data_IF_286363963203
#
_entry.id   IF_286363963203
#
_cell.length_a   1.000
_cell.length_b   1.000
_cell.length_c   1.000
_cell.angle_alpha   90.00
_cell.angle_beta   90.00
_cell.angle_gamma   90.00
#
_symmetry.space_group_name_H-M   'P 1'
#
loop_
_entity.id
_entity.type
_entity.pdbx_description
1 polymer ?
#
# COMPACT_ATOMS: atom_id res chain seq x y z
N UNK A 1 -15.23 10.63 0.60
CA UNK A 1 -15.97 10.28 -0.38
C UNK A 1 -16.66 8.93 -0.44
N UNK A 2 -16.19 8.23 -0.75
CA UNK A 2 -16.69 7.04 -1.14
C UNK A 2 -16.65 5.69 0.28
N UNK A 3 -16.58 5.86 1.49
CA UNK A 3 -16.11 5.07 2.65
C UNK A 3 -17.66 4.02 2.55
N UNK A 4 -18.55 4.17 2.10
CA UNK A 4 -20.17 3.85 2.02
C UNK A 4 -20.76 2.24 0.73
N UNK A 5 -19.30 2.63 -0.08
CA UNK A 5 -18.98 2.18 -1.59
C UNK A 5 -18.91 0.55 -1.30
N UNK A 6 -19.81 -0.20 -2.06
CA UNK A 6 -19.26 -1.65 -2.36
C UNK A 6 -18.39 -1.75 -3.73
N UNK A 7 -18.01 -1.43 -3.97
CA UNK A 7 -16.72 -1.34 -4.93
C UNK A 7 -15.49 -0.63 -4.21
N UNK A 8 -15.16 0.07 -3.32
CA UNK A 8 -13.88 0.92 -2.98
C UNK A 8 -13.83 -0.22 -1.56
N UNK A 9 -12.33 -0.11 -1.39
CA UNK A 9 -11.49 -0.27 -0.18
C UNK A 9 -11.37 1.02 0.58
N UNK A 10 -11.39 0.71 1.98
CA UNK A 10 -11.77 1.98 2.95
C UNK A 10 -10.02 1.88 3.20
N UNK A 11 -9.30 0.81 3.51
CA UNK A 11 -7.76 0.64 3.62
C UNK A 11 -7.10 0.03 2.63
N UNK A 12 -6.06 0.69 2.28
CA UNK A 12 -4.95 -0.06 1.60
C UNK A 12 -3.71 -0.62 2.01
N UNK A 13 -3.59 -0.33 3.17
CA UNK A 13 -2.42 -0.71 3.60
C UNK A 13 -2.63 -2.30 4.42
N UNK A 14 -4.26 -2.44 4.22
CA UNK A 14 -4.18 -4.17 4.74
C UNK A 14 -4.23 -5.34 3.60
N UNK A 15 -3.58 -4.69 2.16
CA UNK A 15 -3.67 -5.18 1.22
C UNK A 15 -2.14 -5.32 0.66
N UNK A 16 -1.42 -4.22 0.89
CA UNK A 16 -0.50 -3.97 0.26
C UNK A 16 0.21 -2.74 1.24
N UNK A 17 1.28 -2.96 1.47
CA UNK A 17 2.04 -2.51 2.01
C UNK A 17 2.15 -0.66 1.44
N UNK A 18 2.33 0.17 2.59
CA UNK A 18 2.51 1.85 1.94
C UNK A 18 3.46 2.01 2.86
N UNK A 19 4.29 3.13 1.96
CA UNK A 19 5.29 4.01 2.98
C UNK A 19 5.06 5.11 3.10
N UNK A 20 4.64 5.61 2.43
CA UNK A 20 4.05 7.18 2.45
C UNK A 20 2.57 7.16 2.02
N UNK A 21 1.59 7.89 3.19
CA UNK A 21 0.33 8.28 2.93
C UNK A 21 0.42 10.27 2.61
N UNK A 22 -0.05 10.71 1.16
CA UNK A 22 -0.08 12.20 0.75
C UNK A 22 -2.01 12.56 0.97
N UNK A 23 -1.77 13.14 1.94
CA UNK A 23 -3.21 13.69 2.41
C UNK A 23 -3.51 14.95 1.08
N UNK A 24 -4.98 14.59 0.80
CA UNK A 24 -5.44 15.67 -0.36
C UNK A 24 -6.81 15.22 -0.97
N UNK A 25 -7.70 15.56 -1.47
CA UNK A 25 -9.01 15.62 -2.26
C UNK A 25 -9.19 16.49 -3.28
N UNK A 26 -7.90 16.80 -4.16
CA UNK A 26 -7.15 16.73 -4.56
C UNK A 26 -5.65 17.35 -4.03
N UNK A 27 -4.54 16.42 -3.96
CA UNK A 27 -3.33 16.70 -3.46
C UNK A 27 -3.16 17.82 -3.89
N UNK A 28 -2.45 19.22 -3.67
CA UNK A 28 -1.64 19.95 -3.97
C UNK A 28 -0.79 19.39 -4.60
N UNK A 29 0.21 19.98 -5.46
CA UNK A 29 1.71 19.27 -6.34
C UNK A 29 2.81 19.76 -5.41
N UNK A 30 2.63 20.60 -4.64
CA UNK A 30 3.52 21.05 -3.74
C UNK A 30 3.72 19.62 -2.39
N UNK A 31 2.23 19.42 -2.26
CA UNK A 31 2.10 18.02 -0.66
C UNK A 31 2.61 16.59 -1.76
N UNK A 32 2.40 16.71 -3.13
CA UNK A 32 3.20 15.28 -3.52
C UNK A 32 4.81 15.43 -3.67
N UNK A 33 4.85 16.32 -3.60
CA UNK A 33 6.92 16.99 -3.75
C UNK A 33 7.59 16.57 -2.10
N UNK A 34 6.40 17.27 -1.16
CA UNK A 34 6.75 16.76 0.14
C UNK A 34 6.81 15.48 0.11
N UNK A 35 5.41 14.57 0.01
CA UNK A 35 5.32 13.13 0.16
C UNK A 35 6.93 12.13 -0.61
N UNK A 36 7.37 12.89 -1.61
CA UNK A 36 8.52 12.29 -2.39
C UNK A 36 10.28 12.63 -1.88
N UNK A 37 10.16 13.95 -1.24
CA UNK A 37 10.93 14.28 -0.22
C UNK A 37 10.91 13.53 1.35
N UNK A 38 9.92 13.34 1.67
CA UNK A 38 10.00 12.22 2.97
C UNK A 38 10.32 10.59 2.32
N UNK A 39 9.89 9.89 1.01
CA UNK A 39 10.07 9.03 0.77
C UNK A 39 11.44 8.87 0.67
N UNK A 40 12.35 9.91 -0.14
CA UNK A 40 14.01 10.08 -0.45
C UNK A 40 14.35 9.79 1.48
N UNK A 41 13.82 10.72 2.80
CA UNK A 41 14.40 10.23 3.65
C UNK A 41 14.47 8.81 4.45
N UNK A 42 12.82 8.47 3.90
CA UNK A 42 12.93 6.95 5.00
C UNK A 42 13.94 5.72 4.12
N UNK A 43 14.52 6.19 3.11
CA UNK A 43 15.16 5.33 1.88
C UNK A 43 16.39 5.22 2.51
N UNK A 44 16.91 6.45 2.65
CA UNK A 44 18.24 7.21 3.32
C UNK A 44 18.43 5.83 4.23
N UNK A 45 17.03 6.59 5.06
CA UNK A 45 17.58 5.53 6.69
C UNK A 45 17.22 4.19 6.94
N UNK A 46 17.23 3.86 5.50
CA UNK A 46 16.62 2.24 5.47
C UNK A 46 15.70 1.59 6.13
N UNK A 47 14.55 2.46 6.22
CA UNK A 47 13.63 2.26 6.20
C UNK A 47 12.03 2.21 5.73
N UNK A 48 12.48 2.13 3.81
CA UNK A 48 11.87 1.78 2.96
C UNK A 48 11.61 0.58 2.55
N UNK A 49 11.12 -0.30 3.97
CA UNK A 49 11.21 -1.98 3.69
C UNK A 49 10.37 -2.77 3.21
N UNK A 50 9.20 -1.97 2.73
CA UNK A 50 7.80 -2.34 2.54
C UNK A 50 7.52 -3.81 1.97
N UNK A 51 8.77 -4.28 0.85
CA UNK A 51 8.44 -5.14 0.11
C UNK A 51 9.19 -6.28 1.19
N UNK A 52 9.68 -6.20 2.47
CA UNK A 52 10.39 -7.13 3.19
C UNK A 52 9.42 -7.49 4.06
N UNK A 53 8.87 -6.52 4.90
CA UNK A 53 7.52 -6.51 5.44
C UNK A 53 6.19 -7.32 5.14
N UNK A 54 5.94 -7.31 3.48
CA UNK A 54 5.29 -7.90 2.70
C UNK A 54 5.72 -9.31 2.43
N UNK A 55 6.51 -9.70 2.55
CA UNK A 55 7.56 -11.22 2.34
C UNK A 55 7.56 -11.70 3.59
N UNK A 56 7.64 -11.11 4.83
CA UNK A 56 7.69 -11.61 6.18
C UNK A 56 5.92 -11.80 6.72
N UNK A 57 5.07 -11.19 6.39
CA UNK A 57 3.64 -11.42 6.63
C UNK A 57 2.65 -11.40 5.51
N UNK A 58 3.09 -12.32 4.28
CA UNK A 58 2.67 -12.56 3.21
C UNK A 58 1.43 -13.69 3.41
N UNK A 59 1.90 -14.25 4.41
CA UNK A 59 0.27 -14.81 4.66
C UNK A 59 -0.70 -13.76 4.91
N UNK A 60 -0.57 -12.70 5.88
CA UNK A 60 -1.52 -12.34 6.31
C UNK A 60 -2.09 -11.12 5.48
N UNK A 61 -0.90 -10.91 4.18
CA UNK A 61 -1.82 -9.75 3.11
C UNK A 61 -2.43 -10.98 2.28
N UNK A 62 -2.07 -11.58 2.31
CA UNK A 62 -2.64 -12.57 0.90
C UNK A 62 -4.15 -13.36 1.81
N UNK A 63 -4.09 -13.27 3.09
CA UNK A 63 -5.86 -14.06 3.73
C UNK A 63 -6.47 -12.46 3.49
N UNK A 64 -6.14 -11.23 3.75
CA UNK A 64 -6.52 -9.71 3.46
C UNK A 64 -7.47 -9.92 1.89
N UNK A 65 -6.15 -10.40 1.41
CA UNK A 65 -6.52 -9.98 -0.55
C UNK A 65 -7.35 -10.90 -0.74
N UNK A 66 -6.94 -12.55 -0.36
CA UNK A 66 -8.34 -13.02 -0.49
C UNK A 66 -9.88 -12.92 -0.03
N UNK A 67 -10.14 -12.24 0.89
CA UNK A 67 -11.66 -11.51 1.66
C UNK A 67 -12.20 -11.17 0.25
N UNK A 68 -11.15 -9.84 -0.19
CA UNK A 68 -11.87 -8.94 -1.43
C UNK A 68 -12.38 -9.70 -2.83
N UNK A 69 -11.10 -10.27 -2.99
CA UNK A 69 -10.82 -11.04 -4.22
C UNK A 69 -11.19 -12.07 -4.27
N UNK A 70 -12.36 -12.56 -4.65
CA UNK A 70 -12.36 -14.35 -4.39
C UNK A 70 -11.77 -15.33 -5.41
N UNK A 71 -11.47 -14.88 -6.39
CA UNK A 71 -11.14 -15.45 -7.75
C UNK A 71 -9.64 -15.27 -7.63
N UNK A 72 -8.85 -14.31 -6.85
CA UNK A 72 -7.38 -14.16 -6.78
C UNK A 72 -6.54 -15.09 -6.37
N UNK A 73 -6.01 -15.69 -7.34
CA UNK A 73 -5.10 -16.95 -7.48
C UNK A 73 -3.69 -15.79 -7.88
N UNK A 74 -2.79 -15.57 -7.15
CA UNK A 74 -1.47 -14.72 -7.41
C UNK A 74 -0.58 -15.77 -8.14
N UNK A 75 -0.02 -15.35 -9.12
CA UNK A 75 0.72 -16.28 -10.30
C UNK A 75 2.03 -16.97 -9.44
N UNK A 76 2.03 -18.04 -10.08
CA UNK A 76 3.19 -18.13 -9.40
C UNK A 76 4.69 -17.62 -9.89
N UNK A 77 4.75 -16.34 -9.05
CA UNK A 77 6.07 -15.73 -9.39
C UNK A 77 7.54 -16.18 -9.54
N UNK A 78 7.94 -16.94 -10.41
CA UNK A 78 8.62 -18.05 -10.43
C UNK A 78 9.89 -16.87 -10.73
N UNK A 79 10.68 -16.01 -10.25
CA UNK A 79 11.81 -15.28 -9.81
C UNK A 79 13.15 -16.12 -9.39
#
# INVERSE_FOLDING_TARGET
MYYDSYNTINRLDHYLPVDVYIAGCMPRPEALLAGFEKLKELIKAGKGEGQNEYAEKFEWYKANQKKIIKNWDMPDYNW
#
